data_IF_286315414555
#
_entry.id   IF_286315414555
#
_cell.length_a   1.000
_cell.length_b   1.000
_cell.length_c   1.000
_cell.angle_alpha   90.00
_cell.angle_beta   90.00
_cell.angle_gamma   90.00
#
_symmetry.space_group_name_H-M   'P 1'
#
loop_
_entity.id
_entity.type
_entity.pdbx_description
1 polymer ?
#
# COMPACT_ATOMS: atom_id res chain seq x y z
N UNK A 1 10.26 -19.18 27.08
CA UNK A 1 10.79 -18.52 25.73
C UNK A 1 9.49 -18.44 25.19
N UNK A 2 8.47 -19.02 25.03
CA UNK A 2 7.25 -19.07 24.29
C UNK A 2 6.95 -17.39 24.68
N UNK A 3 6.66 -16.67 25.64
CA UNK A 3 5.93 -15.36 26.14
C UNK A 3 6.83 -14.29 25.21
N UNK A 4 8.36 -14.37 25.22
CA UNK A 4 9.11 -13.65 24.35
C UNK A 4 8.70 -13.82 23.01
N UNK A 5 8.12 -14.84 21.95
CA UNK A 5 7.95 -15.25 20.75
C UNK A 5 6.26 -14.31 20.69
N UNK A 6 5.83 -14.85 21.76
CA UNK A 6 4.32 -14.09 21.80
C UNK A 6 4.56 -12.69 21.34
N UNK A 7 5.08 -11.96 22.42
CA UNK A 7 5.43 -10.21 22.55
C UNK A 7 5.68 -9.78 21.27
N UNK A 8 6.93 -10.22 20.23
CA UNK A 8 7.22 -10.13 19.22
C UNK A 8 6.48 -9.89 18.04
N UNK A 9 5.47 -11.49 17.77
CA UNK A 9 4.67 -11.73 16.89
C UNK A 9 3.69 -10.53 17.23
N UNK A 10 2.91 -10.12 18.35
CA UNK A 10 2.22 -8.48 18.45
C UNK A 10 2.59 -7.16 18.01
N UNK A 11 4.07 -7.48 18.46
CA UNK A 11 4.77 -5.66 17.55
C UNK A 11 4.76 -6.23 16.31
N UNK A 12 5.22 -7.72 15.44
CA UNK A 12 4.69 -7.68 14.09
C UNK A 12 3.73 -7.10 14.06
N UNK A 13 2.54 -7.91 14.58
CA UNK A 13 1.47 -7.69 14.03
C UNK A 13 0.83 -6.63 13.67
N UNK A 14 1.78 -5.63 14.36
CA UNK A 14 0.78 -3.92 14.82
C UNK A 14 1.67 -3.30 13.85
N UNK A 15 2.92 -3.59 13.68
CA UNK A 15 3.62 -3.00 12.41
C UNK A 15 3.14 -3.53 10.70
N UNK A 16 2.92 -4.40 10.53
CA UNK A 16 2.55 -5.12 9.59
C UNK A 16 0.88 -4.57 9.23
N UNK A 17 0.13 -4.64 10.35
CA UNK A 17 -1.30 -4.16 9.94
C UNK A 17 -1.29 -2.96 9.87
N UNK A 18 -0.90 -1.86 10.38
CA UNK A 18 -0.51 -0.55 9.96
C UNK A 18 -0.36 -0.65 8.54
N UNK A 19 0.93 -1.21 8.07
CA UNK A 19 1.31 -1.04 6.65
C UNK A 19 0.45 -1.27 5.94
N UNK A 20 0.16 -2.68 6.25
CA UNK A 20 -1.53 -3.37 5.06
C UNK A 20 -2.35 -2.02 5.02
N UNK A 21 -2.90 -1.38 6.41
CA UNK A 21 -3.98 -0.23 5.91
C UNK A 21 -3.50 0.84 5.20
N UNK A 22 -2.17 1.51 5.17
CA UNK A 22 -1.33 2.30 4.63
C UNK A 22 -1.04 1.77 2.97
N UNK A 23 -0.99 1.10 2.45
CA UNK A 23 -0.75 0.07 1.61
C UNK A 23 -2.17 0.43 0.42
N UNK A 24 -3.32 0.24 1.23
CA UNK A 24 -4.74 0.19 0.69
C UNK A 24 -4.93 1.61 0.40
N UNK A 25 -5.02 2.60 1.29
CA UNK A 25 -5.72 3.60 1.93
C UNK A 25 -4.57 4.71 0.42
N UNK A 26 -3.00 4.42 0.14
CA UNK A 26 -2.12 4.63 -0.68
C UNK A 26 -2.59 4.93 -1.81
N UNK A 27 -3.19 3.27 -2.43
CA UNK A 27 -3.56 3.02 -3.86
C UNK A 27 -5.12 3.71 -3.99
N UNK A 28 -6.13 3.61 -2.91
CA UNK A 28 -7.46 4.37 -3.09
C UNK A 28 -7.03 5.62 -3.36
N UNK A 29 -6.44 6.58 -2.50
CA UNK A 29 -5.62 8.02 -2.68
C UNK A 29 -5.25 8.33 -4.31
N UNK A 30 -4.40 7.37 -4.42
CA UNK A 30 -3.90 7.47 -5.75
C UNK A 30 -4.51 7.51 -7.07
N UNK A 31 -5.62 6.18 -7.31
CA UNK A 31 -6.28 6.39 -8.09
C UNK A 31 -6.99 7.35 -8.31
N UNK A 32 -7.98 7.59 -6.91
CA UNK A 32 -8.90 8.96 -7.18
C UNK A 32 -8.07 10.11 -7.24
N UNK A 33 -6.64 10.12 -6.97
CA UNK A 33 -5.76 11.71 -7.77
C UNK A 33 -6.00 11.29 -8.70
N UNK A 34 -5.59 10.33 -9.49
CA UNK A 34 -5.69 9.83 -10.94
C UNK A 34 -7.01 10.41 -11.76
N UNK A 35 -8.15 9.92 -11.06
CA UNK A 35 -9.59 10.02 -11.55
C UNK A 35 -9.15 11.76 -11.77
N UNK A 36 -9.47 12.50 -10.93
CA UNK A 36 -9.78 13.68 -10.66
C UNK A 36 -8.29 14.58 -11.37
N UNK A 37 -6.90 14.38 -11.60
CA UNK A 37 -6.34 15.19 -12.93
C UNK A 37 -6.86 14.43 -13.95
N UNK A 38 -7.33 13.29 -14.75
CA UNK A 38 -8.01 13.72 -15.64
C UNK A 38 -9.42 14.16 -16.20
N UNK A 39 -9.81 14.16 -15.18
CA UNK A 39 -11.23 15.01 -15.10
C UNK A 39 -11.28 16.84 -15.57
N UNK A 40 -9.84 17.36 -14.93
CA UNK A 40 -9.83 18.87 -15.43
C UNK A 40 -9.26 19.54 -14.40
N UNK A 41 -8.74 18.75 -13.44
CA UNK A 41 -8.04 18.99 -11.73
C UNK A 41 -6.79 19.42 -12.43
N UNK A 42 -6.44 20.34 -13.21
CA UNK A 42 -5.16 20.59 -13.54
C UNK A 42 -3.61 21.07 -12.48
N UNK A 43 -4.17 20.98 -10.97
CA UNK A 43 -3.48 21.38 -9.63
C UNK A 43 -2.79 20.04 -9.25
N UNK A 44 -3.20 19.18 -9.59
CA UNK A 44 -2.77 17.77 -8.66
C UNK A 44 -1.28 17.23 -9.82
N UNK A 45 -0.12 18.17 -9.82
CA UNK A 45 0.89 17.42 -11.03
C UNK A 45 1.37 16.35 -10.34
N UNK A 46 1.65 15.35 -10.83
CA UNK A 46 2.72 14.06 -10.96
C UNK A 46 3.63 14.53 -12.02
N UNK A 47 5.02 14.48 -10.90
CA UNK A 47 5.82 14.67 -11.58
C UNK A 47 6.68 13.23 -11.49
N UNK A 48 7.10 12.68 -12.57
CA UNK A 48 8.33 11.46 -12.35
C UNK A 48 9.46 11.95 -12.03
N UNK A 49 10.08 12.65 -12.40
CA UNK A 49 11.08 13.80 -11.60
C UNK A 49 10.85 14.93 -11.91
N UNK A 50 11.65 16.08 -10.41
CA UNK A 50 11.23 17.56 -10.71
C UNK A 50 11.28 18.53 -11.97
N UNK A 51 11.65 17.66 -12.78
CA UNK A 51 11.43 18.57 -14.12
C UNK A 51 11.32 17.59 -14.95
N UNK A 52 10.19 16.57 -15.35
CA UNK A 52 9.84 16.04 -15.98
C UNK A 52 7.59 15.60 -15.65
N UNK A 53 7.04 16.58 -15.90
CA UNK A 53 5.53 16.77 -15.67
C UNK A 53 5.26 15.29 -16.58
N UNK A 54 4.08 14.37 -15.61
CA UNK A 54 3.65 13.48 -16.41
C UNK A 54 2.13 13.75 -17.23
N UNK A 55 2.54 13.87 -18.55
CA UNK A 55 1.63 13.81 -19.53
C UNK A 55 0.32 13.47 -18.74
N UNK A 56 -0.92 14.35 -19.15
CA UNK A 56 -2.26 13.93 -18.46
C UNK A 56 -2.66 12.49 -18.85
N UNK A 57 -2.79 12.27 -20.21
CA UNK A 57 -2.81 10.89 -20.60
C UNK A 57 -2.08 9.83 -19.90
N UNK A 58 -1.35 9.88 -19.66
CA UNK A 58 -0.10 8.90 -18.85
C UNK A 58 -0.60 8.52 -17.57
N UNK A 59 -1.20 9.81 -16.60
CA UNK A 59 -1.62 9.60 -15.28
C UNK A 59 -2.21 8.64 -14.92
N UNK A 60 -3.31 7.68 -15.46
CA UNK A 60 -4.26 6.75 -15.14
C UNK A 60 -3.32 5.09 -15.81
N UNK A 61 -2.71 5.18 -16.48
CA UNK A 61 -1.96 4.20 -17.00
C UNK A 61 -0.69 3.77 -15.70
N UNK A 62 0.06 4.89 -15.52
CA UNK A 62 1.07 5.21 -14.59
C UNK A 62 0.89 4.30 -12.88
N UNK A 63 -0.22 5.05 -12.99
CA UNK A 63 -0.88 4.95 -11.34
C UNK A 63 -1.51 3.58 -11.76
N UNK A 64 -2.02 2.68 -12.43
CA UNK A 64 -2.39 1.85 -12.39
C UNK A 64 -1.31 0.66 -12.54
N UNK A 65 -0.14 0.53 -12.64
CA UNK A 65 0.90 0.21 -12.40
C UNK A 65 1.30 0.06 -10.94
N UNK A 66 1.50 1.69 -10.58
CA UNK A 66 1.58 1.58 -9.23
C UNK A 66 0.57 0.98 -8.18
N UNK A 67 -0.28 1.13 -8.40
CA UNK A 67 -1.79 0.16 -7.87
C UNK A 67 -1.17 -1.12 -8.06
N UNK A 68 -1.09 -1.66 -8.82
CA UNK A 68 -0.63 -2.93 -9.14
C UNK A 68 0.27 -3.37 -8.32
N UNK A 69 1.81 -2.60 -8.28
CA UNK A 69 2.51 -2.98 -7.11
C UNK A 69 1.99 -2.97 -5.76
N UNK A 70 1.61 -1.83 -5.45
CA UNK A 70 0.76 -2.08 -4.06
C UNK A 70 0.09 -2.71 -3.42
N UNK A 71 -0.83 -3.66 -4.60
CA UNK A 71 -1.53 -4.36 -4.39
C UNK A 71 -0.72 -5.59 -4.12
N UNK A 72 0.06 -6.13 -4.61
CA UNK A 72 0.98 -6.82 -4.98
C UNK A 72 2.00 -7.35 -3.23
N UNK A 73 2.34 -5.97 -3.35
CA UNK A 73 2.71 -5.84 -1.73
C UNK A 73 2.14 -5.83 -0.06
N UNK A 74 0.79 -5.65 -0.69
CA UNK A 74 -0.15 -5.94 0.70
C UNK A 74 -0.57 -7.47 -0.01
N UNK A 75 -0.99 -8.15 -0.61
CA UNK A 75 -1.08 -9.59 -0.16
C UNK A 75 0.01 -10.02 0.15
N UNK A 76 1.21 -10.10 -0.18
CA UNK A 76 2.62 -10.23 0.67
C UNK A 76 2.40 -10.10 2.31
N UNK A 77 2.19 -8.92 2.48
CA UNK A 77 2.09 -8.07 4.10
C UNK A 77 0.79 -9.57 4.76
N UNK A 78 0.24 -9.47 3.81
CA UNK A 78 -1.14 -10.06 5.05
C UNK A 78 -0.75 -11.65 4.73
N UNK A 79 -0.10 -11.98 3.53
CA UNK A 79 0.74 -13.38 4.57
C UNK A 79 1.21 -13.26 5.43
N UNK A 80 2.31 -12.86 5.36
CA UNK A 80 3.08 -12.43 6.72
C UNK A 80 2.42 -12.30 8.23
N UNK A 81 1.06 -10.84 7.83
CA UNK A 81 0.15 -11.10 8.91
C UNK A 81 -0.32 -12.40 9.24
N UNK A 82 -0.52 -13.25 8.63
CA UNK A 82 -1.30 -14.86 8.89
C UNK A 82 -0.49 -15.74 9.30
N UNK A 83 0.95 -15.51 9.23
CA UNK A 83 1.77 -16.62 9.66
C UNK A 83 2.25 -15.97 10.90
N UNK A 84 2.57 -14.83 11.43
CA UNK A 84 2.53 -14.20 12.52
C UNK A 84 1.52 -14.44 13.85
N UNK A 85 0.28 -14.60 13.33
CA UNK A 85 -0.76 -15.17 13.99
C UNK A 85 -0.99 -16.84 14.18
N UNK A 86 -0.34 -17.67 13.30
CA UNK A 86 -0.04 -19.00 13.59
C UNK A 86 0.43 -19.26 15.32
N UNK A 87 1.21 -18.49 16.11
CA UNK A 87 1.47 -18.56 17.45
C UNK A 87 0.21 -18.37 18.40
N UNK A 88 -0.63 -17.78 18.00
CA UNK A 88 -1.71 -17.30 18.83
C UNK A 88 -3.49 -18.57 18.61
N UNK A 89 -2.59 -19.50 17.49
CA UNK A 89 -4.46 -20.06 17.38
C UNK A 89 -4.27 -21.23 18.44
N UNK A 90 -5.26 -21.77 19.29
CA UNK A 90 -5.23 -22.81 20.19
C UNK A 90 -5.31 -24.24 19.30
N UNK A 91 -4.55 -25.14 19.38
CA UNK A 91 -4.62 -26.39 19.30
C UNK A 91 -5.59 -27.06 19.21
#
# INVERSE_FOLDING_TARGET
MIWLYRFLATLGLLIFSVLYVGLIVSAVIGLGASILRTIGITQIEMTLTPNIPVPRYLSIPVMCVFVAVLLITAKYVKRIINFLFIPFQPS
#
